data_IF_631108068011
#
_entry.id   IF_631108068011
#
_cell.length_a   1.000
_cell.length_b   1.000
_cell.length_c   1.000
_cell.angle_alpha   90.00
_cell.angle_beta   90.00
_cell.angle_gamma   90.00
#
_symmetry.space_group_name_H-M   'P 1'
#
loop_
_entity.id
_entity.type
_entity.pdbx_description
1 polymer ?
#
# COMPACT_ATOMS: atom_id res chain seq x y z
N UNK A 1 1.93 22.91 -41.82
CA UNK A 1 1.45 21.82 -41.67
C UNK A 1 2.81 21.26 -40.27
N UNK A 2 3.70 21.76 -40.28
CA UNK A 2 4.36 20.87 -39.02
C UNK A 2 4.62 21.39 -37.27
N UNK A 3 3.69 22.70 -37.59
CA UNK A 3 3.22 23.13 -36.03
C UNK A 3 2.04 22.44 -35.19
N UNK A 4 1.29 21.90 -36.33
CA UNK A 4 0.27 21.46 -35.73
C UNK A 4 0.75 19.57 -34.96
N UNK A 5 2.32 19.24 -35.44
CA UNK A 5 2.35 17.94 -34.90
C UNK A 5 3.10 17.99 -33.62
N UNK A 6 3.68 19.26 -33.33
CA UNK A 6 4.37 19.60 -32.11
C UNK A 6 3.33 19.60 -30.89
N UNK A 7 1.89 20.45 -31.41
CA UNK A 7 0.57 20.37 -30.16
C UNK A 7 0.47 19.39 -30.03
N UNK A 8 0.35 18.51 -30.73
CA UNK A 8 -0.44 17.12 -30.32
C UNK A 8 1.08 16.28 -29.81
N UNK A 9 2.07 16.37 -29.97
CA UNK A 9 3.29 15.56 -28.94
C UNK A 9 2.81 16.37 -27.54
N UNK A 10 2.73 17.28 -26.87
CA UNK A 10 2.73 18.27 -26.66
C UNK A 10 1.64 17.73 -25.23
N UNK A 11 0.54 17.44 -25.89
CA UNK A 11 -0.84 17.33 -25.48
C UNK A 11 -1.07 15.67 -25.13
N UNK A 12 -0.24 14.87 -25.78
CA UNK A 12 -0.29 12.97 -25.44
C UNK A 12 0.68 12.88 -24.45
N UNK A 13 1.63 14.11 -24.04
CA UNK A 13 3.16 13.65 -22.67
C UNK A 13 2.23 14.37 -21.60
N UNK A 14 0.90 14.74 -21.38
CA UNK A 14 0.36 15.06 -20.21
C UNK A 14 -0.81 14.58 -19.69
N UNK A 15 -1.21 12.97 -20.43
CA UNK A 15 -1.87 12.11 -19.82
C UNK A 15 -1.19 11.12 -19.33
N UNK A 16 -0.43 10.65 -18.94
CA UNK A 16 0.44 10.08 -17.74
C UNK A 16 0.26 11.07 -16.31
N UNK A 17 -1.12 11.27 -15.93
CA UNK A 17 -1.51 12.32 -14.55
C UNK A 17 -1.80 11.06 -13.78
N UNK A 18 -1.44 10.27 -13.19
CA UNK A 18 -1.53 9.52 -11.87
C UNK A 18 -3.15 9.26 -11.82
N UNK A 19 -3.24 7.83 -11.36
CA UNK A 19 -4.40 7.23 -10.73
C UNK A 19 -4.23 7.33 -10.01
N UNK A 20 -4.33 8.62 -9.21
CA UNK A 20 -4.74 9.33 -7.65
C UNK A 20 -6.13 8.78 -7.27
N UNK A 21 -5.77 7.45 -6.57
CA UNK A 21 -6.83 7.28 -5.37
C UNK A 21 -7.89 8.26 -4.86
N UNK A 22 -8.92 8.73 -4.93
CA UNK A 22 -9.81 9.33 -3.63
C UNK A 22 -8.73 10.18 -3.06
N UNK A 23 -9.17 11.20 -2.38
CA UNK A 23 -7.99 11.55 -1.41
C UNK A 23 -8.38 11.01 0.34
N UNK A 24 -7.52 9.69 0.56
CA UNK A 24 -7.82 9.23 1.69
C UNK A 24 -8.22 9.64 2.81
N UNK A 25 -8.04 10.57 3.24
CA UNK A 25 -8.52 11.27 4.46
C UNK A 25 -10.20 11.47 3.85
N UNK A 26 -10.72 11.79 2.98
CA UNK A 26 -11.94 11.69 2.66
C UNK A 26 -12.52 10.01 2.70
N UNK A 27 -12.91 9.32 4.02
CA UNK A 27 -13.68 8.09 4.36
C UNK A 27 -14.51 8.24 3.22
N UNK A 28 -14.19 7.06 2.59
CA UNK A 28 -15.49 6.63 1.37
C UNK A 28 -15.74 5.10 1.36
N UNK A 29 -16.34 5.11 2.04
CA UNK A 29 -17.37 4.07 2.11
C UNK A 29 -18.48 4.49 1.11
N UNK A 30 -18.46 4.44 0.09
CA UNK A 30 -19.28 4.67 -1.15
C UNK A 30 -18.71 4.26 -2.67
N UNK A 31 -19.58 2.81 -3.04
CA UNK A 31 -19.11 2.23 -4.40
C UNK A 31 -18.50 3.43 -5.49
N UNK A 32 -17.51 3.39 -6.17
CA UNK A 32 -17.84 3.16 -7.45
C UNK A 32 -16.36 2.29 -8.69
N UNK A 33 -16.48 1.23 -9.16
CA UNK A 33 -15.10 0.62 -9.67
C UNK A 33 -15.16 1.79 -11.18
N UNK A 34 -13.87 2.22 -11.45
CA UNK A 34 -13.73 2.32 -13.04
C UNK A 34 -11.88 1.52 -12.84
N UNK A 35 -12.16 0.81 -14.11
CA UNK A 35 -10.89 0.11 -14.61
C UNK A 35 -9.66 0.82 -15.13
N UNK A 36 -8.90 0.28 -15.18
CA UNK A 36 -7.84 -0.01 -16.76
C UNK A 36 -6.70 -0.36 -16.44
N UNK A 37 -5.99 -1.63 -16.47
CA UNK A 37 -4.81 -2.09 -17.97
C UNK A 37 -3.33 -0.68 -17.42
N UNK A 38 -2.32 -1.86 -17.71
CA UNK A 38 -1.40 -2.01 -18.38
C UNK A 38 0.49 -2.91 -17.73
N UNK A 39 0.46 -3.64 -18.41
CA UNK A 39 1.41 -4.43 -19.27
C UNK A 39 2.84 -4.11 -18.33
N UNK A 40 3.16 -5.34 -17.33
CA UNK A 40 4.54 -6.15 -17.72
C UNK A 40 5.84 -5.70 -17.26
N UNK A 41 6.46 -6.67 -16.52
CA UNK A 41 7.49 -6.75 -17.03
C UNK A 41 7.89 -8.46 -16.25
N UNK A 42 8.48 -8.91 -16.64
CA UNK A 42 8.81 -10.71 -16.33
C UNK A 42 10.27 -10.50 -15.12
N UNK A 43 10.10 -11.10 -14.25
CA UNK A 43 11.05 -11.13 -13.41
C UNK A 43 11.07 -13.29 -12.82
N UNK A 44 11.64 -13.95 -13.03
CA UNK A 44 11.54 -15.25 -12.64
C UNK A 44 12.36 -15.70 -11.07
N UNK A 45 11.77 -15.52 -10.24
CA UNK A 45 12.13 -17.11 -9.40
C UNK A 45 11.56 -17.40 -7.98
N UNK A 46 10.53 -18.01 -7.31
CA UNK A 46 10.55 -18.52 -6.41
C UNK A 46 10.72 -17.46 -5.25
N UNK A 47 9.87 -17.01 -4.79
CA UNK A 47 9.65 -16.12 -3.53
C UNK A 47 9.73 -16.84 -2.89
N UNK A 48 10.96 -17.41 -1.72
CA UNK A 48 10.34 -18.48 -0.29
C UNK A 48 10.58 -17.44 0.94
N UNK A 49 9.11 -17.05 1.19
CA UNK A 49 9.10 -16.29 2.47
C UNK A 49 9.16 -16.80 3.60
N UNK A 50 9.60 -16.62 4.16
CA UNK A 50 10.15 -17.19 5.47
C UNK A 50 9.45 -16.78 7.22
N UNK A 51 8.99 -17.56 7.24
CA UNK A 51 8.26 -17.01 9.09
C UNK A 51 9.05 -18.27 9.79
N UNK A 52 9.65 -17.43 10.65
CA UNK A 52 10.40 -18.15 12.19
C UNK A 52 11.34 -19.43 11.51
N UNK A 53 11.69 -18.90 10.31
CA UNK A 53 12.87 -20.04 9.54
C UNK A 53 12.31 -21.36 8.84
N UNK A 54 11.14 -21.07 8.87
CA UNK A 54 10.30 -22.27 7.89
C UNK A 54 9.43 -21.68 6.69
N UNK A 55 9.97 -22.30 5.24
CA UNK A 55 9.33 -21.91 4.10
C UNK A 55 8.10 -21.98 4.51
N UNK A 56 7.12 -21.35 4.36
CA UNK A 56 5.94 -21.11 4.12
C UNK A 56 5.31 -21.30 2.59
N UNK A 57 5.42 -22.22 1.97
CA UNK A 57 4.26 -22.13 0.70
C UNK A 57 3.45 -21.60 1.20
N UNK A 58 2.33 -21.32 0.23
CA UNK A 58 1.32 -20.45 0.05
C UNK A 58 0.24 -21.93 0.81
N UNK A 59 0.79 -23.23 0.00
CA UNK A 59 -0.27 -24.32 0.64
C UNK A 59 -0.21 -24.67 1.73
N UNK A 60 0.85 -23.54 2.62
CA UNK A 60 0.69 -24.11 4.22
C UNK A 60 -0.71 -22.94 4.78
N UNK A 61 -0.82 -21.71 4.41
CA UNK A 61 -1.34 -20.63 4.87
C UNK A 61 -3.71 -21.51 4.84
N UNK A 62 -3.83 -21.66 5.94
CA UNK A 62 -5.26 -22.17 6.09
C UNK A 62 -5.92 -20.89 5.22
N UNK A 63 -6.31 -21.26 3.74
CA UNK A 63 -6.89 -20.32 3.23
C UNK A 63 -8.54 -20.75 3.33
N UNK A 64 -9.09 -19.93 3.48
CA UNK A 64 -10.70 -19.59 3.66
C UNK A 64 -11.38 -20.02 2.75
N UNK A 65 -10.69 -19.18 1.92
CA UNK A 65 -11.71 -19.07 -0.01
C UNK A 65 -10.47 -19.26 -0.81
N UNK A 66 -10.64 -20.07 -1.94
CA UNK A 66 -9.30 -20.11 -2.93
C UNK A 66 -9.78 -18.97 -4.32
N UNK A 67 -9.00 -18.52 -4.63
CA UNK A 67 -9.67 -17.30 -6.08
C UNK A 67 -8.40 -17.30 -7.26
N UNK A 68 -9.29 -17.04 -8.14
CA UNK A 68 -8.34 -16.95 -9.26
C UNK A 68 -8.47 -15.14 -9.82
N UNK A 69 -9.30 -14.50 -9.04
CA UNK A 69 -9.40 -13.12 -9.20
C UNK A 69 -10.03 -12.78 -8.36
N UNK A 70 -9.78 -11.33 -7.80
CA UNK A 70 -10.54 -10.53 -6.86
C UNK A 70 -12.20 -10.69 -6.69
N UNK A 71 -12.48 -10.89 -7.71
CA UNK A 71 -14.14 -11.02 -7.72
C UNK A 71 -14.77 -12.63 -6.90
N UNK A 72 -13.88 -13.12 -6.89
CA UNK A 72 -14.20 -14.75 -6.38
C UNK A 72 -13.81 -14.96 -4.80
N UNK A 73 -13.53 -13.70 -4.36
CA UNK A 73 -13.23 -13.41 -2.67
C UNK A 73 -14.87 -12.48 -2.44
N UNK A 74 -14.97 -13.31 -0.93
CA UNK A 74 -15.97 -12.13 -0.46
C UNK A 74 -15.86 -11.06 0.16
N UNK A 75 -16.59 -9.95 0.32
CA UNK A 75 -16.30 -8.51 0.14
C UNK A 75 -15.66 -8.53 1.71
N UNK A 76 -14.58 -7.23 1.49
CA UNK A 76 -13.64 -7.33 2.45
C UNK A 76 -12.04 -7.86 2.54
N UNK A 77 -12.52 -9.17 1.33
CA UNK A 77 -10.79 -9.93 0.98
C UNK A 77 -10.10 -9.76 -0.10
N UNK A 78 -9.32 -9.59 -0.66
CA UNK A 78 -8.78 -9.67 -1.51
C UNK A 78 -8.08 -10.82 -2.48
N UNK A 79 -7.55 -11.41 -3.43
CA UNK A 79 -7.14 -12.25 -4.00
C UNK A 79 -5.39 -11.97 -3.74
N UNK A 80 -4.72 -12.90 -2.96
CA UNK A 80 -3.47 -12.71 -3.53
C UNK A 80 -2.91 -13.92 -4.06
N UNK A 81 -1.74 -13.69 -4.07
CA UNK A 81 -0.74 -14.83 -4.81
C UNK A 81 -1.31 -15.74 -5.96
N UNK A 82 -2.88 -14.94 -6.30
CA UNK A 82 -3.11 -15.84 -7.79
C UNK A 82 -2.50 -15.63 -9.00
N UNK A 83 -1.84 -16.70 -9.30
CA UNK A 83 -1.24 -16.37 -10.72
C UNK A 83 -1.91 -16.89 -11.99
N UNK A 84 -1.48 -17.35 -13.18
CA UNK A 84 -2.08 -17.86 -14.43
C UNK A 84 -2.54 -19.13 -14.36
N UNK A 85 -1.76 -19.95 -13.47
CA UNK A 85 -1.11 -21.03 -13.39
C UNK A 85 -1.68 -21.72 -11.94
N UNK A 86 -1.82 -21.18 -10.93
CA UNK A 86 -2.12 -21.32 -9.81
C UNK A 86 -3.20 -20.35 -9.03
N UNK A 87 -3.94 -21.20 -8.64
CA UNK A 87 -5.40 -20.58 -7.64
C UNK A 87 -4.25 -19.90 -6.30
N UNK A 88 -4.93 -18.56 -6.07
CA UNK A 88 -4.62 -18.02 -4.93
C UNK A 88 -5.36 -17.80 -4.02
N UNK A 89 -5.10 -17.02 -2.81
CA UNK A 89 -5.93 -17.10 -1.33
C UNK A 89 -6.96 -15.75 -1.38
N UNK A 90 -7.93 -15.86 -0.75
CA UNK A 90 -8.52 -14.14 -0.34
C UNK A 90 -8.39 -14.65 0.96
N UNK A 91 -7.53 -13.31 1.24
CA UNK A 91 -7.05 -12.74 2.57
C UNK A 91 -7.55 -11.32 2.95
N UNK A 92 -7.46 -10.66 3.94
CA UNK A 92 -7.84 -9.77 4.25
C UNK A 92 -6.44 -8.61 4.07
N UNK A 93 -6.76 -7.01 3.12
CA UNK A 93 -5.77 -6.27 3.02
C UNK A 93 -5.38 -5.96 4.47
N UNK A 94 -4.22 -5.39 4.88
CA UNK A 94 -3.72 -4.71 6.15
C UNK A 94 -3.22 -2.86 5.77
N UNK A 95 -3.86 -2.16 6.41
CA UNK A 95 -2.80 -1.05 6.39
C UNK A 95 -1.41 -1.20 7.57
N UNK A 96 -0.52 -0.37 7.24
CA UNK A 96 1.15 -0.21 8.25
C UNK A 96 0.05 -0.30 9.83
N UNK A 97 0.75 -0.57 10.38
CA UNK A 97 0.67 -0.88 11.83
C UNK A 97 -0.58 -2.10 12.35
N UNK A 98 -1.54 -2.22 11.30
CA UNK A 98 -2.10 -3.22 11.24
C UNK A 98 -1.65 -4.78 11.67
N UNK A 99 -2.18 -5.72 12.64
CA UNK A 99 -1.57 -6.99 12.93
C UNK A 99 -2.48 -7.88 12.16
N UNK A 100 -1.35 -9.11 11.96
CA UNK A 100 -2.26 -10.66 11.76
C UNK A 100 -1.86 -10.99 10.18
N UNK A 101 -0.95 -9.81 9.95
CA UNK A 101 -0.21 -10.39 8.77
C UNK A 101 0.03 -12.20 7.98
N UNK A 102 0.14 -12.75 7.21
CA UNK A 102 0.82 -13.49 6.82
C UNK A 102 1.55 -13.66 5.72
N UNK A 103 1.81 -12.84 5.02
CA UNK A 103 2.56 -12.36 4.03
C UNK A 103 2.70 -11.11 3.47
N UNK A 104 4.06 -10.90 2.84
CA UNK A 104 4.12 -9.24 2.97
C UNK A 104 3.17 -8.73 1.92
N UNK A 105 2.50 -9.13 0.81
CA UNK A 105 1.43 -8.73 -0.20
C UNK A 105 0.11 -8.08 0.66
N UNK A 106 0.05 -8.50 1.48
CA UNK A 106 -1.21 -8.38 2.62
C UNK A 106 -0.97 -6.91 2.92
N UNK A 107 0.22 -6.53 2.87
CA UNK A 107 0.64 -5.25 3.69
C UNK A 107 1.07 -4.15 2.69
N UNK A 108 1.29 -4.76 1.43
CA UNK A 108 1.67 -3.64 -0.10
C UNK A 108 1.16 -3.14 -0.09
N UNK A 109 -0.39 -3.87 -0.56
CA UNK A 109 -1.41 -3.10 -1.47
C UNK A 109 -2.24 -1.77 -0.80
N UNK A 110 -1.59 -1.75 0.61
CA UNK A 110 -1.75 0.40 1.21
C UNK A 110 -0.15 0.68 0.64
N UNK A 111 0.85 0.11 0.56
CA UNK A 111 1.76 1.08 0.13
C UNK A 111 2.85 -0.31 -0.17
N UNK A 112 3.65 -0.04 -0.79
CA UNK A 112 4.73 -0.60 -1.67
C UNK A 112 5.99 -0.71 -0.85
N UNK A 113 5.85 0.49 0.54
CA UNK A 113 6.97 0.51 1.21
C UNK A 113 7.12 -0.09 2.60
N UNK A 114 6.10 -1.29 2.80
CA UNK A 114 5.65 -1.60 3.96
C UNK A 114 5.72 -3.60 3.47
N UNK A 115 5.94 -4.06 4.48
CA UNK A 115 6.04 -5.36 5.12
C UNK A 115 5.61 -6.23 6.09
N UNK A 116 5.62 -7.26 6.45
CA UNK A 116 4.83 -7.78 7.55
C UNK A 116 6.53 -8.28 7.97
N UNK A 117 5.89 -7.79 9.72
CA UNK A 117 7.08 -8.20 10.70
C UNK A 117 6.65 -9.51 11.15
N UNK A 118 6.91 -10.82 10.92
CA UNK A 118 7.09 -12.08 11.36
C UNK A 118 7.55 -12.50 12.74
N UNK A 119 8.67 -11.44 13.20
CA UNK A 119 9.29 -11.40 15.00
C UNK A 119 8.47 -11.81 16.00
N UNK A 120 6.95 -11.17 15.67
CA UNK A 120 6.28 -11.00 16.95
C UNK A 120 4.67 -11.56 16.47
N UNK A 121 4.02 -11.99 17.26
CA UNK A 121 3.19 -13.18 17.24
C UNK A 121 1.91 -12.44 17.65
N UNK A 122 0.53 -11.38 17.46
CA UNK A 122 0.68 -11.55 15.89
C UNK A 122 1.49 -10.82 15.06
N UNK A 123 1.70 -11.38 14.13
CA UNK A 123 2.70 -10.67 13.35
C UNK A 123 1.97 -9.29 12.73
N UNK A 124 2.94 -7.90 12.38
CA UNK A 124 2.25 -6.56 12.49
C UNK A 124 2.82 -6.26 10.49
N UNK A 125 2.03 -5.15 10.00
CA UNK A 125 2.61 -4.65 8.73
C UNK A 125 3.07 -3.11 9.43
N UNK A 126 4.49 -3.19 9.09
CA UNK A 126 5.45 -2.06 8.92
C UNK A 126 5.77 -1.04 8.13
N UNK A 127 6.06 -0.49 8.14
CA UNK A 127 7.26 0.85 6.82
C UNK A 127 8.40 0.00 6.70
N UNK A 128 9.17 0.21 5.82
CA UNK A 128 10.48 -0.37 5.32
C UNK A 128 11.66 1.15 6.41
N UNK A 129 12.60 0.58 6.45
CA UNK A 129 13.22 1.85 6.85
C UNK A 129 13.56 2.48 6.41
N UNK A 130 13.83 3.80 7.23
CA UNK A 130 14.02 5.04 6.79
C UNK A 130 12.43 5.52 6.25
N UNK A 131 11.36 5.29 6.42
CA UNK A 131 10.26 5.65 6.55
C UNK A 131 9.56 5.69 7.69
N UNK A 132 8.41 6.42 7.41
CA UNK A 132 7.84 6.48 9.25
C UNK A 132 6.32 6.61 9.29
N UNK A 133 5.59 5.90 9.88
CA UNK A 133 4.45 5.73 9.70
C UNK A 133 3.37 7.21 10.64
N UNK A 134 2.34 7.38 9.88
CA UNK A 134 1.73 8.50 9.95
C UNK A 134 0.27 8.28 9.25
N UNK A 135 -1.06 8.58 10.11
CA UNK A 135 -2.46 8.30 9.38
C UNK A 135 -2.12 6.91 8.81
N UNK A 136 -2.23 5.41 8.74
CA UNK A 136 -1.69 4.50 8.28
C UNK A 136 -0.91 4.83 6.92
N UNK A 137 -0.67 5.38 6.84
CA UNK A 137 0.73 5.53 5.42
C UNK A 137 2.21 5.67 6.04
N UNK A 138 2.96 5.35 5.24
CA UNK A 138 4.29 5.28 5.56
C UNK A 138 4.91 6.41 4.65
N UNK A 139 5.77 7.51 5.31
CA UNK A 139 5.86 8.92 4.91
C UNK A 139 7.44 8.36 4.36
N UNK A 140 7.84 9.33 3.46
CA UNK A 140 9.56 9.40 3.11
C UNK A 140 10.24 10.39 4.29
N UNK A 141 9.08 11.12 4.63
CA UNK A 141 9.51 12.38 6.08
C UNK A 141 8.28 12.38 7.03
N UNK A 142 8.51 13.14 7.87
CA UNK A 142 7.78 13.28 8.71
C UNK A 142 6.92 14.60 8.13
N UNK A 143 5.54 15.19 7.92
CA UNK A 143 5.31 16.14 7.65
C UNK A 143 5.06 17.69 8.58
N UNK A 144 4.96 19.01 7.82
CA UNK A 144 4.95 20.23 8.15
C UNK A 144 4.34 20.22 9.56
N UNK A 145 3.10 19.62 9.41
CA UNK A 145 2.18 19.49 10.68
C UNK A 145 2.69 18.31 11.74
N UNK A 146 3.43 17.65 11.60
CA UNK A 146 3.89 16.69 12.75
C UNK A 146 5.51 17.19 13.13
N UNK A 147 6.12 16.63 14.01
CA UNK A 147 7.56 16.94 14.15
C UNK A 147 8.43 16.59 13.63
N UNK A 148 9.69 17.11 13.04
CA UNK A 148 10.83 16.33 11.84
C UNK A 148 11.16 15.23 12.63
N UNK A 149 11.52 15.40 13.74
CA UNK A 149 12.22 14.04 14.12
C UNK A 149 11.42 12.93 14.17
N UNK A 150 11.35 11.59 13.85
CA UNK A 150 9.93 10.85 14.08
C UNK A 150 10.56 9.90 15.62
N UNK A 151 9.69 9.63 15.72
CA UNK A 151 9.83 8.98 17.58
C UNK A 151 9.71 7.29 16.65
N UNK A 152 10.91 6.88 17.10
CA UNK A 152 11.66 5.44 17.38
C UNK A 152 10.81 4.70 18.22
N UNK A 153 10.33 3.14 18.62
CA UNK A 153 9.86 2.40 19.10
C UNK A 153 11.40 1.65 19.37
N UNK A 154 11.27 0.80 20.57
CA UNK A 154 12.30 -0.61 20.89
C UNK A 154 12.86 -1.41 19.96
N UNK A 155 11.48 -1.47 18.97
CA UNK A 155 11.73 -2.82 17.82
C UNK A 155 12.19 -1.95 16.49
N UNK A 156 12.49 -0.80 16.53
CA UNK A 156 12.64 0.08 15.17
C UNK A 156 11.61 0.56 14.80
N UNK A 157 10.32 0.45 15.12
CA UNK A 157 9.27 1.02 14.41
C UNK A 157 9.29 2.72 14.45
N UNK A 158 9.17 2.98 13.34
CA UNK A 158 9.26 4.61 12.90
C UNK A 158 8.00 5.36 12.68
N UNK A 159 7.64 6.50 13.67
CA UNK A 159 6.41 7.30 13.72
C UNK A 159 6.59 8.54 13.84
N UNK A 160 5.85 9.45 12.76
CA UNK A 160 5.70 10.78 13.18
C UNK A 160 4.61 11.45 13.69
N UNK A 161 5.02 12.20 15.25
CA UNK A 161 3.87 12.58 15.76
C UNK A 161 3.37 13.80 16.05
N UNK A 162 2.03 14.17 16.02
CA UNK A 162 0.93 15.31 15.14
C UNK A 162 2.09 16.30 16.61
N UNK A 163 2.17 17.91 15.47
CA UNK A 163 2.42 18.77 16.61
C UNK A 163 0.98 19.34 16.86
N UNK A 164 -0.50 19.34 16.25
CA UNK A 164 -1.33 19.75 16.80
C UNK A 164 -2.48 18.54 16.94
N UNK A 165 -3.56 19.02 16.96
CA UNK A 165 -4.80 17.91 17.39
C UNK A 165 -4.85 17.35 15.64
N UNK A 166 -5.05 15.67 16.29
CA UNK A 166 -5.37 14.78 14.98
C UNK A 166 -6.32 15.43 13.99
N UNK A 167 -7.73 16.10 14.70
CA UNK A 167 -8.26 16.82 13.81
C UNK A 167 -8.02 17.46 12.56
N UNK A 168 -6.76 18.83 13.66
CA UNK A 168 -6.01 19.56 12.48
C UNK A 168 -5.16 19.43 11.34
N UNK A 169 -4.19 17.82 11.80
CA UNK A 169 -3.80 17.82 10.83
C UNK A 169 -4.34 17.08 9.49
N UNK A 170 -5.65 16.05 10.00
CA UNK A 170 -6.30 15.73 8.95
C UNK A 170 -7.05 16.69 8.18
N UNK A 171 -7.19 17.99 8.70
CA UNK A 171 -7.46 19.18 7.70
C UNK A 171 -6.67 20.04 6.68
N UNK A 172 -5.42 19.42 7.36
CA UNK A 172 -4.15 20.15 6.47
C UNK A 172 -4.19 19.23 5.74
N UNK A 173 -3.71 17.84 5.97
CA UNK A 173 -3.88 16.83 4.71
C UNK A 173 -5.37 16.95 3.52
N UNK A 174 -6.33 17.34 4.01
CA UNK A 174 -7.38 17.74 3.03
C UNK A 174 -6.85 19.36 2.71
N UNK A 175 -6.64 19.83 2.82
CA UNK A 175 -6.37 21.39 1.77
C UNK A 175 -4.81 20.74 1.29
N UNK A 176 -3.52 20.18 1.47
CA UNK A 176 -2.52 19.86 0.49
C UNK A 176 -2.21 18.43 0.55
N UNK A 177 -3.70 17.79 -0.02
CA UNK A 177 -3.12 16.71 -0.15
C UNK A 177 -2.47 16.15 -1.29
N UNK A 178 -2.98 16.97 -2.43
CA UNK A 178 -2.16 17.12 -3.78
C UNK A 178 -0.73 17.04 -3.62
N UNK A 179 -0.15 18.15 -2.66
CA UNK A 179 1.51 18.59 -2.54
C UNK A 179 1.79 17.21 -1.93
N UNK A 180 1.18 17.07 -0.99
CA UNK A 180 1.44 15.55 0.65
C UNK A 180 1.72 14.07 -0.79
N UNK A 181 1.26 13.99 -1.82
CA UNK A 181 0.95 13.02 -2.60
C UNK A 181 1.98 12.14 -2.94
N UNK A 182 3.63 13.04 -2.71
CA UNK A 182 4.71 12.38 -3.42
C UNK A 182 5.62 11.97 -2.24
N UNK A 183 5.42 12.63 -0.81
CA UNK A 183 5.87 12.55 0.60
C UNK A 183 5.31 11.11 1.58
N UNK A 184 3.86 10.51 0.91
CA UNK A 184 3.69 9.26 1.04
C UNK A 184 4.82 8.75 0.22
N UNK A 185 4.00 7.08 0.41
CA UNK A 185 5.02 5.81 -0.39
C UNK A 185 5.45 6.28 -1.94
#
# INVERSE_FOLDING_TARGET
>A
MISYIFVVILLLNFNILTNCTSPWYIGSDINNKIDSNEESYEENNNIQFTVNHIPISINNIECEERCTTTSDCRPGLSCFSATFENEGCCLRTLKPNETGCVIDDQCKRSCESTHCDFSQYPSRCLCDKGRHFLFNKCWKHCPSFAYPDPVMDSTGFSQCVVKASTKNAVLYMRRHGRHLRNNYC
#
